data_IF_057001532175
#
_entry.id   IF_057001532175
#
_cell.length_a   1.000
_cell.length_b   1.000
_cell.length_c   1.000
_cell.angle_alpha   90.00
_cell.angle_beta   90.00
_cell.angle_gamma   90.00
#
_symmetry.space_group_name_H-M   'P 1'
#
loop_
_entity.id
_entity.type
_entity.pdbx_description
1 polymer ?
#
# COMPACT_ATOMS: atom_id res chain seq x y z
N UNK A 1 16.39 14.53 5.61
CA UNK A 1 17.59 13.67 5.39
C UNK A 1 17.26 12.28 5.43
N UNK A 2 17.71 11.34 4.10
CA UNK A 2 17.42 9.96 3.72
C UNK A 2 18.85 9.44 3.32
N UNK A 3 19.35 8.60 4.52
CA UNK A 3 20.64 7.35 4.50
C UNK A 3 20.03 6.75 3.90
N UNK A 4 21.04 5.64 2.60
CA UNK A 4 20.82 4.65 2.02
C UNK A 4 22.52 3.87 1.98
N UNK A 5 22.20 2.57 2.37
CA UNK A 5 23.40 1.82 2.28
C UNK A 5 22.98 0.75 0.94
N UNK A 6 23.83 1.31 -0.17
CA UNK A 6 23.17 0.63 -0.97
C UNK A 6 24.78 -0.39 -1.23
N UNK A 7 24.35 -2.01 -1.74
CA UNK A 7 25.54 -2.49 -2.25
C UNK A 7 25.75 -2.89 -3.57
N UNK A 8 24.87 -2.08 -4.87
CA UNK A 8 25.22 -1.94 -6.33
C UNK A 8 24.52 0.44 -6.65
N UNK A 9 25.94 0.45 -6.90
CA UNK A 9 26.15 1.87 -7.81
C UNK A 9 25.70 3.06 -6.97
N UNK A 10 26.14 3.44 -6.38
CA UNK A 10 25.89 4.73 -5.38
C UNK A 10 25.98 6.00 -6.60
N UNK A 11 26.69 5.49 -7.80
CA UNK A 11 26.61 6.57 -8.63
C UNK A 11 25.61 7.16 -9.85
N UNK A 12 24.28 6.50 -10.07
CA UNK A 12 23.33 7.13 -10.12
C UNK A 12 22.02 7.95 -8.85
N UNK A 13 22.62 7.42 -7.74
CA UNK A 13 21.72 8.01 -7.18
C UNK A 13 22.11 9.44 -5.84
N UNK A 14 23.52 9.94 -6.51
CA UNK A 14 24.39 10.93 -5.79
C UNK A 14 23.94 12.30 -6.01
N UNK A 15 23.48 11.76 -7.03
CA UNK A 15 22.77 12.94 -7.54
C UNK A 15 21.43 14.11 -6.50
N UNK A 16 20.85 13.47 -5.73
CA UNK A 16 19.86 14.02 -5.16
C UNK A 16 20.73 14.77 -4.06
N UNK A 17 20.26 15.81 -3.48
CA UNK A 17 21.15 16.65 -2.80
C UNK A 17 20.04 16.20 -0.79
N UNK A 18 19.05 15.40 -1.09
CA UNK A 18 18.85 14.98 0.21
C UNK A 18 18.99 13.61 0.67
N UNK A 19 19.80 13.01 -0.23
CA UNK A 19 19.65 11.77 -0.14
C UNK A 19 21.61 11.81 -0.03
N UNK A 20 22.08 11.09 1.13
CA UNK A 20 23.34 10.68 1.36
C UNK A 20 23.54 9.48 1.27
N UNK A 21 24.69 8.70 0.69
CA UNK A 21 25.49 7.44 0.32
C UNK A 21 26.13 6.98 1.26
N UNK A 22 26.03 6.13 2.14
CA UNK A 22 27.27 5.53 2.70
C UNK A 22 27.68 4.12 2.75
N UNK A 23 28.50 4.23 2.12
CA UNK A 23 29.00 2.60 2.18
C UNK A 23 29.52 2.34 3.49
N UNK A 24 29.05 1.17 4.36
CA UNK A 24 29.77 0.45 5.42
C UNK A 24 28.89 -0.82 5.99
N UNK A 25 29.44 -1.49 7.13
CA UNK A 25 28.55 -2.68 7.40
C UNK A 25 27.42 -2.27 8.12
N UNK A 26 26.04 -2.53 7.32
CA UNK A 26 24.70 -2.37 8.47
C UNK A 26 24.51 -3.42 9.42
N UNK A 27 25.45 -3.89 10.12
CA UNK A 27 25.63 -4.35 11.55
C UNK A 27 26.61 -3.56 12.44
N UNK A 28 27.33 -2.93 11.74
CA UNK A 28 28.35 -2.24 12.49
C UNK A 28 27.56 -0.84 13.15
N UNK A 29 27.63 -1.04 14.57
CA UNK A 29 27.08 -0.17 15.72
C UNK A 29 27.50 1.33 15.60
N UNK A 30 29.21 1.40 15.23
CA UNK A 30 29.93 2.74 15.14
C UNK A 30 29.60 3.21 14.55
N UNK A 31 29.82 2.84 12.82
CA UNK A 31 29.22 2.96 11.84
C UNK A 31 27.78 4.00 11.73
N UNK A 32 26.89 3.18 12.07
CA UNK A 32 25.62 3.48 12.30
C UNK A 32 25.23 4.65 13.70
N UNK A 33 25.99 4.93 14.46
CA UNK A 33 26.29 6.15 15.16
C UNK A 33 26.76 6.87 14.36
N UNK A 34 27.69 6.66 13.63
CA UNK A 34 28.34 7.45 12.97
C UNK A 34 27.74 8.98 11.93
N UNK A 35 26.44 8.00 11.24
CA UNK A 35 25.88 8.67 9.83
C UNK A 35 24.74 9.33 11.07
N UNK A 36 24.44 8.99 12.16
CA UNK A 36 23.56 9.49 13.05
C UNK A 36 22.32 8.60 13.04
N UNK A 37 22.12 7.67 12.56
CA UNK A 37 20.82 6.49 12.56
C UNK A 37 20.00 6.60 14.04
N UNK A 38 20.50 6.83 15.30
CA UNK A 38 19.39 7.14 15.93
C UNK A 38 18.56 8.73 16.12
N UNK A 39 19.27 9.30 15.40
CA UNK A 39 18.45 10.66 15.30
C UNK A 39 17.17 10.44 13.78
N UNK A 40 17.24 9.38 13.36
CA UNK A 40 16.52 9.24 12.53
C UNK A 40 15.05 8.38 12.79
N UNK A 41 13.90 9.36 12.67
CA UNK A 41 12.35 8.88 12.31
C UNK A 41 12.07 7.41 12.36
N UNK A 42 12.46 6.86 11.18
CA UNK A 42 12.51 5.83 10.47
C UNK A 42 13.60 4.85 9.75
N UNK A 43 13.67 4.03 10.30
CA UNK A 43 15.10 2.94 9.51
C UNK A 43 14.07 2.04 8.54
N UNK A 44 14.73 1.29 7.56
CA UNK A 44 14.08 0.54 6.76
C UNK A 44 15.46 -0.42 6.14
N UNK A 45 15.30 -1.69 6.33
CA UNK A 45 16.13 -2.73 6.09
C UNK A 45 15.85 -3.47 4.85
N UNK A 46 16.69 -3.26 4.00
CA UNK A 46 16.55 -3.66 2.87
C UNK A 46 17.47 -4.73 1.78
N UNK A 47 17.80 -5.60 2.67
CA UNK A 47 18.97 -6.62 2.33
C UNK A 47 18.41 -7.85 1.13
N UNK A 48 19.37 -8.24 0.96
CA UNK A 48 19.07 -9.58 0.59
C UNK A 48 18.97 -10.80 1.53
N UNK A 49 19.56 -10.68 2.61
CA UNK A 49 19.39 -11.96 3.09
C UNK A 49 17.59 -10.98 4.01
N UNK A 50 16.78 -11.82 4.35
CA UNK A 50 16.08 -11.86 5.72
C UNK A 50 16.45 -11.43 7.11
N UNK A 51 17.32 -12.73 7.46
CA UNK A 51 18.20 -12.42 8.52
C UNK A 51 18.88 -11.43 8.56
N UNK A 52 19.39 -10.78 7.84
CA UNK A 52 20.88 -9.98 7.62
C UNK A 52 19.61 -8.21 7.97
N UNK A 53 18.48 -8.69 7.36
CA UNK A 53 17.26 -7.51 7.02
C UNK A 53 17.02 -7.09 8.84
N UNK A 54 16.22 -8.41 9.12
CA UNK A 54 15.64 -8.57 11.00
C UNK A 54 16.97 -8.22 12.15
N UNK A 55 18.18 -8.59 11.56
CA UNK A 55 19.29 -7.57 12.38
C UNK A 55 19.40 -6.64 12.48
N UNK A 56 19.67 -5.76 11.20
CA UNK A 56 19.52 -4.66 10.83
C UNK A 56 18.58 -3.57 11.60
N UNK A 57 17.17 -4.05 11.46
CA UNK A 57 16.24 -3.55 12.14
C UNK A 57 15.95 -3.30 13.07
N UNK A 58 16.16 -4.73 13.97
CA UNK A 58 16.66 -4.92 15.76
C UNK A 58 17.38 -3.82 16.21
N UNK A 59 18.85 -3.92 15.33
CA UNK A 59 19.43 -3.19 15.99
C UNK A 59 19.36 -1.57 16.13
N UNK A 60 18.52 -1.09 14.53
CA UNK A 60 18.15 0.34 14.58
C UNK A 60 16.97 0.40 15.86
N UNK A 61 16.66 -0.20 16.12
CA UNK A 61 15.44 0.17 16.90
C UNK A 61 16.28 -0.05 18.38
N UNK A 62 16.92 -0.95 18.57
CA UNK A 62 18.15 -1.05 19.82
C UNK A 62 18.71 0.83 20.07
N UNK A 63 18.99 0.89 18.99
CA UNK A 63 19.89 2.61 18.85
C UNK A 63 19.11 3.66 19.08
N UNK A 64 17.65 3.17 19.27
CA UNK A 64 16.47 4.59 19.60
C UNK A 64 15.69 4.95 18.25
N UNK A 65 15.70 4.26 17.48
CA UNK A 65 15.22 4.06 16.03
C UNK A 65 13.37 4.34 16.10
N UNK A 66 12.34 5.16 16.38
CA UNK A 66 10.83 5.50 16.66
C UNK A 66 10.54 4.61 15.90
N UNK A 67 10.82 4.21 14.82
CA UNK A 67 9.79 3.37 14.10
C UNK A 67 10.85 2.49 12.96
N UNK A 68 10.54 1.27 12.85
CA UNK A 68 11.75 0.51 12.27
C UNK A 68 10.45 -0.23 10.99
N UNK A 69 11.06 -0.75 9.91
CA UNK A 69 10.50 -1.49 8.74
C UNK A 69 11.43 -2.45 7.96
N UNK A 70 11.33 -3.38 7.13
CA UNK A 70 12.19 -4.38 6.74
C UNK A 70 10.92 -4.99 5.67
N UNK A 71 12.06 -5.22 4.87
CA UNK A 71 11.47 -6.44 3.71
C UNK A 71 12.11 -7.27 3.36
N UNK A 72 11.10 -8.24 2.92
CA UNK A 72 11.10 -9.83 3.69
C UNK A 72 10.77 -10.46 2.27
N UNK A 73 11.57 -12.05 1.55
CA UNK A 73 11.31 -12.68 0.77
C UNK A 73 10.37 -14.14 1.46
N UNK A 74 10.51 -14.36 2.82
CA UNK A 74 9.47 -15.01 3.18
C UNK A 74 8.70 -14.27 4.18
N UNK A 75 7.18 -15.01 3.56
CA UNK A 75 6.09 -14.29 4.08
C UNK A 75 5.64 -14.71 5.79
N UNK A 76 6.20 -15.84 5.86
CA UNK A 76 6.03 -16.70 7.58
C UNK A 76 6.65 -15.16 8.25
N UNK A 77 8.00 -15.08 7.96
CA UNK A 77 9.23 -13.98 8.89
C UNK A 77 8.28 -12.63 9.15
N UNK A 78 7.21 -12.38 8.15
CA UNK A 78 6.19 -11.30 8.21
C UNK A 78 5.62 -11.21 9.51
N UNK A 79 5.06 -11.82 10.09
CA UNK A 79 3.92 -12.19 10.91
C UNK A 79 4.97 -12.35 12.30
N UNK A 80 6.17 -13.12 12.35
CA UNK A 80 6.77 -12.82 13.71
C UNK A 80 7.85 -11.58 14.07
N UNK A 81 8.30 -11.03 12.83
CA UNK A 81 9.12 -9.61 12.70
C UNK A 81 8.17 -8.60 13.65
N UNK A 82 6.93 -8.43 13.31
CA UNK A 82 5.72 -7.75 13.80
C UNK A 82 5.79 -8.26 15.36
N UNK A 83 5.67 -9.22 15.67
CA UNK A 83 5.73 -9.51 17.75
C UNK A 83 6.81 -9.40 18.00
N UNK A 84 8.56 -9.12 17.23
CA UNK A 84 9.61 -8.65 17.89
C UNK A 84 9.29 -6.98 17.90
N UNK A 85 8.52 -6.83 17.58
CA UNK A 85 8.41 -5.36 17.59
C UNK A 85 8.87 -3.78 16.80
N UNK A 86 8.87 -4.92 15.51
CA UNK A 86 9.20 -4.14 14.46
C UNK A 86 7.81 -3.55 13.92
N UNK A 87 8.15 -2.51 12.87
CA UNK A 87 6.88 -1.25 13.29
C UNK A 87 6.66 -2.27 11.81
N UNK A 88 6.89 -2.17 10.65
CA UNK A 88 6.11 -2.75 9.65
C UNK A 88 7.32 -3.89 8.99
N UNK A 89 6.96 -4.52 8.66
CA UNK A 89 7.22 -5.48 7.87
C UNK A 89 6.55 -6.41 6.08
N UNK A 90 6.95 -6.36 4.81
CA UNK A 90 6.69 -6.27 4.07
C UNK A 90 7.47 -7.37 3.41
N UNK A 91 6.25 -8.64 2.66
CA UNK A 91 6.07 -9.44 1.85
C UNK A 91 7.02 -8.46 0.01
N UNK A 92 8.32 -8.98 0.06
CA UNK A 92 8.87 -8.53 -1.54
C UNK A 92 7.85 -9.26 -2.84
N UNK A 93 7.49 -10.20 -2.58
CA UNK A 93 7.18 -10.97 -3.94
C UNK A 93 5.10 -10.68 -4.10
N UNK A 94 4.64 -10.50 -2.86
CA UNK A 94 3.69 -10.01 -2.33
C UNK A 94 3.27 -8.75 -2.72
N UNK A 95 3.86 -7.59 -2.84
CA UNK A 95 4.17 -6.06 -3.18
C UNK A 95 4.39 -6.35 -4.92
N UNK A 96 4.96 -7.36 -5.50
CA UNK A 96 5.26 -7.40 -6.84
C UNK A 96 3.67 -8.05 -7.46
N UNK A 97 3.34 -8.89 -6.89
CA UNK A 97 2.11 -9.75 -7.47
C UNK A 97 0.95 -8.68 -7.16
N UNK A 98 0.75 -7.91 -6.26
CA UNK A 98 -0.23 -6.54 -5.94
C UNK A 98 -0.47 -5.65 -6.82
N UNK A 99 0.99 -5.21 -7.32
CA UNK A 99 1.18 -4.86 -8.31
C UNK A 99 1.00 -5.01 -9.50
N UNK A 100 1.48 -6.13 -9.96
CA UNK A 100 0.94 -6.76 -11.29
C UNK A 100 -0.43 -6.79 -11.08
N UNK A 101 -0.78 -7.64 -10.96
CA UNK A 101 -2.71 -7.47 -10.76
C UNK A 101 -3.24 -6.04 -10.78
N UNK A 102 -2.82 -5.04 -9.95
CA UNK A 102 -3.17 -3.78 -10.10
C UNK A 102 -3.21 -3.64 -11.49
N UNK A 103 -1.56 -4.11 -12.40
CA UNK A 103 -2.04 -3.40 -13.75
C UNK A 103 -2.75 -4.80 -14.57
N UNK A 104 -2.69 -5.63 -14.39
CA UNK A 104 -3.90 -6.40 -15.03
C UNK A 104 -5.62 -5.95 -14.74
N UNK A 105 -5.98 -5.50 -13.70
CA UNK A 105 -6.93 -4.59 -13.24
C UNK A 105 -7.63 -3.65 -13.36
N UNK A 106 -6.74 -2.25 -14.04
CA UNK A 106 -6.83 -1.14 -14.22
C UNK A 106 -7.39 -1.20 -15.72
N UNK A 107 -7.42 -1.93 -16.53
CA UNK A 107 -8.47 -1.63 -17.96
C UNK A 107 -10.03 -1.83 -17.80
N UNK A 108 -10.34 -1.94 -16.79
CA UNK A 108 -11.91 -1.80 -15.83
C UNK A 108 -12.48 -1.46 -14.94
N UNK A 109 -11.24 -1.35 -14.15
CA UNK A 109 -11.66 -0.71 -12.84
C UNK A 109 -10.43 0.33 -12.12
N UNK A 110 -10.77 1.00 -11.99
CA UNK A 110 -9.81 1.95 -11.34
C UNK A 110 -8.43 1.39 -10.47
N UNK A 111 -7.98 2.21 -9.62
CA UNK A 111 -7.07 1.66 -8.77
C UNK A 111 -7.19 -0.07 -8.03
N UNK A 112 -6.63 -0.89 -7.88
CA UNK A 112 -6.78 -2.17 -7.75
C UNK A 112 -5.83 -2.32 -6.21
N UNK A 113 -6.51 -3.12 -5.15
CA UNK A 113 -5.59 -2.69 -3.71
C UNK A 113 -5.90 -3.73 -3.19
N UNK A 114 -4.89 -4.91 -2.93
CA UNK A 114 -4.74 -5.93 -1.62
C UNK A 114 -4.54 -5.44 -0.14
N UNK A 115 -5.85 -5.84 0.76
CA UNK A 115 -5.61 -5.37 2.17
C UNK A 115 -4.42 -6.64 2.60
N UNK A 116 -3.16 -6.30 2.67
CA UNK A 116 -2.32 -6.93 3.25
C UNK A 116 -2.50 -7.96 4.69
N UNK A 117 -3.48 -7.30 5.36
CA UNK A 117 -3.14 -7.06 7.00
C UNK A 117 -4.81 -7.98 6.91
N UNK A 118 -5.87 -7.76 5.68
CA UNK A 118 -6.88 -8.56 6.31
C UNK A 118 -7.30 -9.78 5.19
N UNK A 119 -6.99 -10.87 4.90
CA UNK A 119 -6.91 -12.31 4.55
C UNK A 119 -8.64 -12.24 3.57
N UNK A 120 -8.18 -12.67 2.12
CA UNK A 120 -9.33 -12.39 1.56
C UNK A 120 -10.23 -11.31 1.24
N UNK A 121 -9.95 -9.93 1.47
CA UNK A 121 -10.46 -8.98 1.16
C UNK A 121 -9.21 -8.07 0.20
N UNK A 122 -10.16 -7.09 -1.34
CA UNK A 122 -9.31 -6.85 -2.12
C UNK A 122 -10.34 -5.55 -2.06
N UNK A 123 -9.59 -4.32 -2.59
CA UNK A 123 -10.23 -2.85 -2.60
C UNK A 123 -9.60 -2.33 -4.20
N UNK A 124 -11.20 -1.84 -4.69
CA UNK A 124 -11.35 -1.89 -5.62
C UNK A 124 -11.93 -0.64 -6.03
N UNK A 125 -11.18 0.43 -6.79
CA UNK A 125 -11.99 1.65 -7.31
C UNK A 125 -12.43 1.32 -8.17
N UNK A 126 -14.22 1.86 -8.16
CA UNK A 126 -14.88 1.56 -9.71
C UNK A 126 -15.44 2.81 -9.79
N UNK A 127 -15.41 3.67 -11.12
CA UNK A 127 -15.83 4.57 -11.57
C UNK A 127 -17.22 4.60 -12.28
N UNK A 128 -18.26 5.41 -11.74
CA UNK A 128 -19.96 5.46 -12.04
C UNK A 128 -19.74 6.02 -13.26
N UNK A 129 -19.99 4.97 -14.50
CA UNK A 129 -20.39 5.95 -15.79
C UNK A 129 -22.04 6.24 -15.95
N UNK A 130 -22.08 7.63 -16.67
CA UNK A 130 -23.20 7.65 -17.07
C UNK A 130 -24.56 6.46 -17.44
N UNK A 131 -24.00 6.01 -17.93
CA UNK A 131 -24.49 4.78 -19.29
C UNK A 131 -24.93 4.09 -17.96
N UNK A 132 -24.17 3.56 -17.09
CA UNK A 132 -24.50 2.50 -15.76
C UNK A 132 -26.09 2.46 -15.92
N UNK A 133 -26.77 1.63 -15.15
CA UNK A 133 -27.77 1.50 -15.04
C UNK A 133 -28.65 2.18 -13.73
N UNK A 134 -27.41 1.79 -12.51
CA UNK A 134 -27.86 2.21 -11.41
C UNK A 134 -26.76 4.30 -11.50
N UNK A 135 -26.38 4.55 -12.53
CA UNK A 135 -26.41 5.94 -12.54
C UNK A 135 -27.48 6.61 -11.80
N UNK A 136 -27.41 7.98 -11.27
CA UNK A 136 -28.12 8.90 -10.64
C UNK A 136 -29.77 8.20 -9.86
N UNK A 137 -29.24 6.76 -9.37
CA UNK A 137 -29.60 6.27 -8.42
C UNK A 137 -29.09 5.99 -6.78
N UNK A 138 -30.14 5.94 -6.08
CA UNK A 138 -29.48 5.97 -5.28
C UNK A 138 -28.60 4.50 -4.59
N UNK A 139 -28.41 3.98 -3.75
CA UNK A 139 -26.88 2.94 -3.34
C UNK A 139 -28.24 2.02 -3.09
N UNK A 140 -29.44 2.74 -2.25
CA UNK A 140 -30.29 1.01 -1.80
C UNK A 140 -31.14 0.81 -3.28
N UNK A 141 -30.86 1.27 -4.40
CA UNK A 141 -31.85 0.94 -5.50
C UNK A 141 -30.88 0.72 -6.67
N UNK A 142 -29.38 0.49 -6.63
CA UNK A 142 -28.92 0.51 -7.53
C UNK A 142 -28.04 -1.37 -7.27
N UNK A 143 -28.89 -2.14 -6.33
CA UNK A 143 -29.28 -3.64 -6.69
C UNK A 143 -27.63 -4.10 -6.50
N UNK A 144 -26.93 -3.84 -5.90
CA UNK A 144 -25.69 -4.23 -4.96
C UNK A 144 -25.99 -5.02 -4.17
N UNK A 145 -24.89 -6.15 -4.63
CA UNK A 145 -25.30 -7.60 -3.56
C UNK A 145 -24.72 -7.06 -2.12
N UNK A 146 -24.58 -7.71 -1.36
CA UNK A 146 -24.28 -8.46 -0.11
C UNK A 146 -23.09 -8.11 0.04
N UNK A 147 -21.97 -8.80 -1.12
CA UNK A 147 -21.04 -9.15 -0.69
C UNK A 147 -20.00 -7.77 -1.55
N UNK A 148 -21.00 -6.92 -2.18
CA UNK A 148 -20.30 -5.59 -2.79
C UNK A 148 -19.80 -4.72 -1.59
N UNK A 149 -18.80 -4.22 -0.25
CA UNK A 149 -19.41 -3.64 0.40
C UNK A 149 -18.68 -2.03 -0.35
N UNK A 150 -19.08 -0.63 -0.55
CA UNK A 150 -18.95 0.51 -0.49
C UNK A 150 -18.24 1.09 0.38
N UNK A 151 -17.28 1.57 0.56
CA UNK A 151 -16.58 1.59 1.62
C UNK A 151 -16.29 3.31 1.85
N UNK A 152 -16.40 4.03 0.62
CA UNK A 152 -16.32 5.19 0.48
C UNK A 152 -16.73 5.75 -1.06
N UNK A 153 -17.29 6.97 -1.41
CA UNK A 153 -17.62 7.70 -2.38
C UNK A 153 -16.50 8.59 -2.52
N UNK A 154 -15.70 8.93 -3.83
CA UNK A 154 -15.14 9.83 -3.75
C UNK A 154 -16.00 10.62 -5.03
N UNK A 155 -15.92 11.81 -4.54
CA UNK A 155 -16.89 12.59 -5.77
C UNK A 155 -15.74 14.00 -5.78
N UNK A 156 -15.74 14.36 -7.27
CA UNK A 156 -15.46 15.56 -7.20
C UNK A 156 -16.27 16.63 -7.27
N UNK A 157 -15.48 17.74 -6.39
CA UNK A 157 -16.50 19.11 -6.44
C UNK A 157 -16.14 19.87 -7.18
N UNK A 158 -16.83 21.21 -7.15
CA UNK A 158 -17.41 22.45 -7.97
C UNK A 158 -15.76 22.99 -8.48
N UNK A 159 -15.24 22.98 -7.26
CA UNK A 159 -13.54 23.54 -6.95
C UNK A 159 -12.32 22.78 -8.03
N UNK A 160 -12.97 21.33 -7.91
CA UNK A 160 -11.88 20.45 -8.54
C UNK A 160 -11.41 19.24 -7.57
N UNK A 161 -11.65 19.63 -6.28
CA UNK A 161 -11.45 19.05 -5.32
C UNK A 161 -12.01 17.66 -5.32
N UNK A 162 -11.22 16.95 -4.68
CA UNK A 162 -11.95 15.03 -4.34
C UNK A 162 -12.55 14.67 -3.30
N UNK A 163 -13.80 14.76 -2.48
CA UNK A 163 -14.17 14.74 -1.00
C UNK A 163 -14.44 12.99 -1.27
N UNK A 164 -14.53 13.09 -0.23
CA UNK A 164 -14.79 11.50 0.76
C UNK A 164 -15.94 11.11 1.00
N UNK A 165 -16.69 10.92 1.04
CA UNK A 165 -18.37 10.93 1.11
C UNK A 165 -18.50 9.56 1.84
N UNK A 166 -19.27 9.14 2.51
CA UNK A 166 -19.47 8.06 3.51
C UNK A 166 -20.77 7.42 3.01
N UNK A 167 -20.54 6.08 2.12
CA UNK A 167 -21.96 5.64 1.80
C UNK A 167 -23.02 5.52 2.84
N UNK A 168 -24.09 5.60 2.24
CA UNK A 168 -25.48 5.44 2.80
C UNK A 168 -26.57 5.25 2.20
N UNK A 169 -27.66 4.12 2.63
CA UNK A 169 -28.79 4.09 2.02
C UNK A 169 -29.36 4.89 0.31
N UNK A 170 -29.51 5.97 0.86
CA UNK A 170 -30.35 7.30 0.54
C UNK A 170 -29.16 8.21 -0.30
N UNK A 171 -28.12 7.80 -0.25
CA UNK A 171 -27.27 8.19 -1.03
C UNK A 171 -27.35 8.36 -2.72
N UNK A 172 -27.77 9.18 -3.58
CA UNK A 172 -27.42 9.17 -5.29
C UNK A 172 -26.02 9.29 -5.38
N UNK A 173 -25.75 7.98 -6.21
CA UNK A 173 -24.21 7.77 -7.15
C UNK A 173 -24.83 8.60 -8.53
N UNK A 174 -23.65 9.16 -8.38
CA UNK A 174 -23.76 10.19 -9.46
C UNK A 174 -22.25 10.11 -10.64
N UNK A 175 -22.47 10.19 -12.07
CA UNK A 175 -22.05 10.41 -13.07
C UNK A 175 -20.40 10.97 -12.54
N UNK A 176 -19.55 10.09 -12.84
CA UNK A 176 -18.52 10.15 -12.67
C UNK A 176 -17.81 10.09 -10.79
N UNK A 177 -18.39 9.77 -9.87
CA UNK A 177 -18.07 9.02 -8.94
C UNK A 177 -17.44 8.19 -8.74
N UNK A 178 -15.93 7.58 -8.09
CA UNK A 178 -15.47 6.98 -7.66
C UNK A 178 -16.01 5.67 -6.40
N UNK A 179 -16.18 5.12 -6.46
CA UNK A 179 -16.67 3.79 -5.64
C UNK A 179 -15.49 3.14 -5.31
N UNK A 180 -15.09 3.23 -3.78
CA UNK A 180 -14.41 2.40 -3.45
C UNK A 180 -14.95 1.10 -2.53
N UNK A 181 -15.00 -0.25 -3.07
CA UNK A 181 -15.37 -1.13 -3.17
C UNK A 181 -14.47 -2.51 -2.41
N UNK A 182 -14.87 -2.79 -1.33
CA UNK A 182 -14.33 -4.10 -0.73
C UNK A 182 -15.17 -5.60 -1.28
N UNK A 183 -14.54 -6.54 -1.67
CA UNK A 183 -15.30 -7.70 -2.25
C UNK A 183 -13.85 -8.54 -1.78
N UNK A 184 -14.57 -10.03 -2.31
CA UNK A 184 -13.66 -11.21 -2.11
C UNK A 184 -12.72 -11.19 -3.67
N UNK A 185 -11.30 -11.79 -3.67
CA UNK A 185 -10.47 -11.72 -4.94
C UNK A 185 -11.93 -12.62 -5.89
N UNK A 186 -12.34 -13.41 -5.74
CA UNK A 186 -13.20 -14.79 -6.77
C UNK A 186 -14.45 -14.18 -7.40
N UNK A 187 -14.80 -12.34 -6.41
CA UNK A 187 -15.65 -11.69 -6.96
C UNK A 187 -15.82 -10.75 -7.80
N UNK A 188 -14.50 -10.75 -7.50
CA UNK A 188 -13.54 -9.08 -8.48
C UNK A 188 -14.37 -9.21 -10.00
N UNK A 189 -13.77 -10.23 -11.07
CA UNK A 189 -14.41 -10.39 -12.10
C UNK A 189 -16.01 -10.37 -11.83
N UNK A 190 -16.70 -10.62 -11.15
CA UNK A 190 -18.54 -10.36 -11.43
C UNK A 190 -18.59 -8.62 -11.13
N UNK A 191 -17.66 -8.24 -10.40
CA UNK A 191 -17.87 -6.88 -9.85
C UNK A 191 -17.21 -6.13 -11.24
N UNK A 192 -16.66 -6.75 -12.24
CA UNK A 192 -16.00 -5.78 -13.21
C UNK A 192 -17.14 -6.23 -14.13
N UNK A 193 -17.68 -7.00 -14.32
CA UNK A 193 -18.75 -7.14 -15.41
C UNK A 193 -20.07 -6.64 -14.69
N UNK A 194 -20.33 -6.05 -13.39
CA UNK A 194 -21.67 -4.86 -13.19
C UNK A 194 -21.20 -3.41 -13.59
N UNK A 195 -19.40 -3.19 -13.98
CA UNK A 195 -19.21 -1.80 -14.27
C UNK A 195 -18.47 -2.17 -15.47
N UNK A 196 -18.97 -2.93 -16.33
CA UNK A 196 -19.01 -2.57 -17.81
C UNK A 196 -20.55 -2.18 -18.49
N UNK A 197 -20.01 -0.86 -18.94
CA UNK A 197 -20.99 -0.51 -19.90
C UNK A 197 -21.11 -1.54 -21.68
#
# INVERSE_FOLDING_TARGET
QTCALPIFSATDIGSNPNLEVIHGDHLDRDILTEVGIPEHHIAIAALESDHDSIAAALLASDMGVNRTGLLLYDADLVKVTQRMGITFAVDRKRVAVDNILAHIHTKAAGAYAVLSNVPNIVGISMRVDSAHKFSNMRISDAGFSEWMRIAFIQRRTVDGIWENLRPAPEKLLLPEDNLIIFTSPDRVAELERKFKV
#
